data_IF_118915391469
#
_entry.id   IF_118915391469
#
_cell.length_a   1.000
_cell.length_b   1.000
_cell.length_c   1.000
_cell.angle_alpha   90.00
_cell.angle_beta   90.00
_cell.angle_gamma   90.00
#
_symmetry.space_group_name_H-M   'P 1'
#
loop_
_entity.id
_entity.type
_entity.pdbx_description
1 polymer ?
#
# COMPACT_ATOMS: atom_id res chain seq x y z
N UNK A 1 7.90 -9.39 -18.88
CA UNK A 1 9.07 -9.96 -17.82
C UNK A 1 9.26 -9.13 -16.70
N UNK A 2 9.58 -10.05 -15.75
CA UNK A 2 9.42 -9.85 -14.66
C UNK A 2 8.08 -9.70 -13.72
N UNK A 3 7.31 -8.59 -14.68
CA UNK A 3 5.98 -8.61 -14.16
C UNK A 3 5.22 -9.58 -14.57
N UNK A 4 5.31 -10.88 -15.35
CA UNK A 4 4.65 -11.91 -15.22
C UNK A 4 5.02 -12.98 -14.55
N UNK A 5 5.70 -12.90 -13.50
CA UNK A 5 5.95 -14.15 -12.49
C UNK A 5 7.61 -14.37 -12.92
N UNK A 6 8.68 -13.87 -13.80
CA UNK A 6 9.28 -14.45 -13.70
C UNK A 6 10.46 -13.70 -13.26
N UNK A 7 11.54 -14.57 -12.53
CA UNK A 7 12.16 -14.18 -11.26
C UNK A 7 13.40 -13.39 -12.67
N UNK A 8 14.41 -12.27 -12.11
CA UNK A 8 15.31 -11.23 -12.81
C UNK A 8 16.45 -11.59 -11.67
N UNK A 9 18.00 -11.82 -11.79
CA UNK A 9 18.46 -11.54 -11.77
C UNK A 9 19.49 -10.44 -11.73
N UNK A 10 20.19 -9.15 -11.20
CA UNK A 10 21.04 -8.29 -11.75
C UNK A 10 22.29 -8.54 -11.38
N UNK A 11 23.09 -8.85 -11.78
CA UNK A 11 24.40 -9.17 -11.56
C UNK A 11 25.26 -7.69 -11.62
N UNK A 12 26.98 -7.86 -10.83
CA UNK A 12 27.29 -6.70 -10.96
C UNK A 12 28.60 -7.27 -10.79
N UNK A 13 29.93 -6.83 -12.26
CA UNK A 13 31.06 -8.02 -11.92
C UNK A 13 30.95 -9.86 -12.04
N UNK A 14 29.61 -10.35 -12.94
CA UNK A 14 29.34 -11.43 -12.37
C UNK A 14 28.82 -11.93 -11.24
N UNK A 15 28.79 -11.42 -9.97
CA UNK A 15 27.85 -11.56 -8.95
C UNK A 15 26.81 -11.25 -8.21
N UNK A 16 25.95 -11.53 -7.98
CA UNK A 16 24.46 -10.97 -8.23
C UNK A 16 24.03 -10.50 -6.86
N UNK A 17 23.82 -9.46 -7.48
CA UNK A 17 23.59 -8.19 -6.54
C UNK A 17 21.86 -7.89 -6.13
N UNK A 18 20.98 -8.40 -6.86
CA UNK A 18 19.50 -7.80 -6.52
C UNK A 18 18.82 -8.71 -7.45
N UNK A 19 17.59 -9.37 -6.36
CA UNK A 19 16.70 -10.40 -7.37
C UNK A 19 15.06 -9.59 -7.34
N UNK A 20 14.81 -9.53 -8.37
CA UNK A 20 13.34 -8.86 -8.49
C UNK A 20 12.58 -9.77 -8.94
N UNK A 21 11.50 -9.87 -7.97
CA UNK A 21 10.79 -10.90 -8.40
C UNK A 21 9.50 -9.81 -8.49
N UNK A 22 7.93 -10.65 -9.55
CA UNK A 22 7.23 -9.85 -9.52
C UNK A 22 6.21 -9.80 -7.80
N UNK A 23 5.80 -8.30 -7.92
CA UNK A 23 4.93 -8.76 -6.57
C UNK A 23 3.78 -9.42 -6.93
N UNK A 24 3.19 -10.29 -5.82
CA UNK A 24 2.28 -11.01 -5.84
C UNK A 24 1.29 -9.99 -6.07
N UNK A 25 0.46 -9.92 -7.55
CA UNK A 25 -1.12 -8.85 -7.34
C UNK A 25 -2.03 -9.43 -6.58
N UNK A 26 -2.38 -8.87 -5.46
CA UNK A 26 -3.13 -9.01 -4.18
C UNK A 26 -4.40 -8.77 -5.24
N UNK A 27 -5.24 -10.34 -4.94
CA UNK A 27 -6.63 -10.09 -5.50
C UNK A 27 -7.24 -9.27 -5.35
N UNK A 28 -7.63 -7.87 -5.90
CA UNK A 28 -8.36 -7.00 -5.77
C UNK A 28 -9.70 -7.36 -4.73
N UNK A 29 -10.26 -7.16 -3.94
CA UNK A 29 -11.09 -7.83 -2.92
C UNK A 29 -12.50 -7.47 -3.79
N UNK A 30 -13.16 -8.06 -3.51
CA UNK A 30 -14.83 -7.33 -4.12
C UNK A 30 -15.26 -5.96 -3.76
N UNK A 31 -15.66 -5.31 -4.11
CA UNK A 31 -16.39 -4.18 -3.50
C UNK A 31 -18.06 -4.52 -3.53
N UNK A 32 -17.72 -5.27 -1.97
CA UNK A 32 -19.31 -5.84 -1.25
C UNK A 32 -19.08 -4.62 -0.23
N UNK A 33 -20.69 -4.12 -0.18
CA UNK A 33 -21.01 -3.32 1.17
C UNK A 33 -20.83 -3.91 2.05
N UNK A 34 -20.54 -3.24 3.44
CA UNK A 34 -19.99 -3.62 4.48
C UNK A 34 -19.01 -4.43 4.75
N UNK A 35 -17.88 -4.43 3.87
CA UNK A 35 -16.72 -5.09 3.33
C UNK A 35 -15.58 -5.12 4.82
N UNK A 36 -15.57 -3.99 5.45
CA UNK A 36 -15.28 -3.08 6.30
C UNK A 36 -15.73 -3.17 7.40
N UNK A 37 -16.87 -3.61 7.57
CA UNK A 37 -17.42 -3.57 9.06
C UNK A 37 -16.50 -3.68 10.58
N UNK A 38 -16.48 -3.23 11.16
CA UNK A 38 -15.61 -3.37 12.28
C UNK A 38 -13.62 -3.36 12.17
N UNK A 39 -13.83 -2.80 10.88
CA UNK A 39 -12.29 -2.67 10.23
C UNK A 39 -11.62 -0.97 10.16
N UNK A 40 -13.36 -0.13 9.93
CA UNK A 40 -12.29 1.43 10.24
C UNK A 40 -12.37 1.76 11.67
N UNK A 41 -11.90 2.53 12.21
CA UNK A 41 -12.03 3.43 13.21
C UNK A 41 -11.82 4.56 12.86
N UNK A 42 -12.10 5.31 13.46
CA UNK A 42 -12.33 7.22 13.77
C UNK A 42 -11.87 7.67 14.96
N UNK A 43 -11.06 8.36 15.22
CA UNK A 43 -10.24 8.93 16.19
C UNK A 43 -11.62 9.94 17.02
N UNK A 44 -11.07 9.52 18.40
CA UNK A 44 -12.18 10.43 19.03
C UNK A 44 -11.99 12.04 18.69
N UNK A 45 -11.08 12.63 18.44
CA UNK A 45 -10.78 14.08 18.23
C UNK A 45 -10.96 14.31 16.91
N UNK A 46 -11.66 13.62 15.64
CA UNK A 46 -11.10 13.71 14.48
C UNK A 46 -12.12 14.81 13.94
N UNK A 47 -13.01 15.15 14.76
CA UNK A 47 -13.68 16.79 13.96
C UNK A 47 -13.14 17.74 15.25
N UNK A 48 -12.02 17.48 16.18
CA UNK A 48 -11.59 18.95 16.48
C UNK A 48 -10.95 19.73 15.37
N UNK A 49 -10.48 21.12 15.60
CA UNK A 49 -10.05 21.84 14.76
C UNK A 49 -8.79 21.58 14.08
N UNK A 50 -8.10 21.94 13.49
CA UNK A 50 -6.39 21.61 13.29
C UNK A 50 -6.17 23.34 13.60
N UNK A 51 -4.98 22.73 14.90
CA UNK A 51 -4.55 23.81 15.06
C UNK A 51 -3.82 25.06 14.00
N UNK A 52 -3.40 24.23 12.97
CA UNK A 52 -2.93 25.46 11.92
C UNK A 52 -3.94 26.45 11.20
N UNK A 53 -5.32 25.96 11.44
CA UNK A 53 -6.51 26.26 10.66
C UNK A 53 -7.30 27.43 11.62
N UNK A 54 -6.61 27.35 12.63
CA UNK A 54 -7.80 28.19 13.81
C UNK A 54 -8.37 29.87 13.30
N UNK A 55 -7.05 30.46 12.41
CA UNK A 55 -7.15 31.64 11.88
C UNK A 55 -8.99 31.62 10.99
N UNK A 56 -8.82 30.62 10.44
CA UNK A 56 -10.24 30.32 9.51
C UNK A 56 -11.50 29.85 9.88
N UNK A 57 -11.48 29.54 11.03
CA UNK A 57 -12.81 28.86 11.77
C UNK A 57 -13.44 30.20 12.26
#
# INVERSE_FOLDING_TARGET
MAAEGKEIIITKNHQPMVKLISAQTQTKRPPLFGSDRDRISISDDFDEPLLDFKEYM
#
